data_IF_426949296113
#
_entry.id   IF_426949296113
#
_cell.length_a   1.000
_cell.length_b   1.000
_cell.length_c   1.000
_cell.angle_alpha   90.00
_cell.angle_beta   90.00
_cell.angle_gamma   90.00
#
_symmetry.space_group_name_H-M   'P 1'
#
loop_
_entity.id
_entity.type
_entity.pdbx_description
1 polymer ?
#
# COMPACT_ATOMS: atom_id res chain seq x y z
N UNK A 1 3.13 -16.00 4.26
CA UNK A 1 2.60 -15.12 2.89
C UNK A 1 3.65 -14.60 1.68
N UNK A 2 4.11 -15.81 1.01
CA UNK A 2 4.91 -15.65 0.03
C UNK A 2 4.73 -15.75 -1.49
N UNK A 3 3.17 -15.58 -1.33
CA UNK A 3 2.74 -15.77 -3.06
C UNK A 3 2.24 -14.99 -3.30
N UNK A 4 1.44 -13.38 -2.27
CA UNK A 4 1.10 -12.31 -2.86
C UNK A 4 2.05 -11.50 -3.15
N UNK A 5 1.66 -10.79 -4.54
CA UNK A 5 2.15 -9.79 -4.78
C UNK A 5 2.07 -8.07 -3.45
N UNK A 6 1.12 -8.02 -2.97
CA UNK A 6 0.41 -6.97 -2.34
C UNK A 6 -0.23 -7.64 -0.90
N UNK A 7 0.12 -6.85 0.14
CA UNK A 7 0.26 -6.90 1.16
C UNK A 7 -1.16 -6.02 1.73
N UNK A 8 -2.22 -6.09 2.43
CA UNK A 8 -2.94 -5.27 2.68
C UNK A 8 -2.68 -4.89 4.30
N UNK A 9 -2.47 -3.69 5.08
CA UNK A 9 -2.43 -3.36 6.36
C UNK A 9 -3.06 -2.16 6.28
N UNK A 10 -3.99 -2.53 7.31
CA UNK A 10 -5.42 -2.23 7.66
C UNK A 10 -4.97 -1.21 9.02
N UNK A 11 -4.53 0.16 9.04
CA UNK A 11 -4.10 0.82 10.56
C UNK A 11 -5.01 0.44 11.16
N UNK A 12 -4.35 -0.31 13.01
CA UNK A 12 -5.27 -0.21 14.30
C UNK A 12 -5.01 0.58 15.15
N UNK A 13 -5.40 0.16 16.00
CA UNK A 13 -4.76 1.32 17.33
C UNK A 13 -3.25 0.76 17.67
N UNK A 14 -2.86 0.10 17.79
CA UNK A 14 -1.29 -0.20 18.11
C UNK A 14 -0.29 -0.34 16.88
N UNK A 15 0.90 0.67 17.08
CA UNK A 15 1.71 0.80 15.42
C UNK A 15 2.89 -0.89 15.89
N UNK A 16 2.59 -0.99 16.95
CA UNK A 16 3.38 -2.48 17.46
C UNK A 16 2.74 -3.66 16.40
N UNK A 17 1.93 -3.99 15.64
CA UNK A 17 2.42 -4.91 14.71
C UNK A 17 3.21 -4.79 13.33
N UNK A 18 4.03 -5.67 13.60
CA UNK A 18 5.35 -6.14 13.00
C UNK A 18 4.24 -6.26 10.95
N UNK A 19 3.36 -5.98 10.80
CA UNK A 19 2.59 -6.60 9.67
C UNK A 19 3.20 -5.66 8.24
N UNK A 20 3.84 -4.41 9.08
CA UNK A 20 4.84 -3.87 7.71
C UNK A 20 5.98 -4.33 7.47
N UNK A 21 6.97 -4.75 8.40
CA UNK A 21 8.08 -5.38 8.17
C UNK A 21 8.07 -6.50 7.70
N UNK A 22 6.99 -7.27 7.93
CA UNK A 22 6.88 -9.29 7.36
C UNK A 22 6.44 -8.58 6.14
N UNK A 23 5.28 -7.79 5.99
CA UNK A 23 5.19 -7.26 4.64
C UNK A 23 6.75 -6.88 4.07
N UNK A 24 7.32 -6.10 3.70
CA UNK A 24 8.93 -5.72 3.39
C UNK A 24 9.39 -6.92 3.15
N UNK A 25 10.19 -7.82 4.24
CA UNK A 25 10.78 -8.94 4.12
C UNK A 25 10.08 -10.23 3.85
N UNK A 26 9.01 -9.85 3.17
CA UNK A 26 8.94 -11.27 2.35
C UNK A 26 8.14 -10.69 0.90
N UNK A 27 9.17 -9.68 0.20
CA UNK A 27 8.94 -9.17 -0.92
C UNK A 27 7.52 -8.83 -1.34
N UNK A 28 6.80 -8.48 -0.53
CA UNK A 28 5.32 -7.73 -0.31
C UNK A 28 5.35 -6.73 -0.51
N UNK A 29 4.50 -5.81 -1.52
CA UNK A 29 4.61 -4.14 -1.82
C UNK A 29 3.29 -3.92 -0.77
N UNK A 30 3.77 -3.55 0.74
CA UNK A 30 2.81 -2.92 1.65
C UNK A 30 1.57 -2.04 0.85
N UNK A 31 0.28 -2.43 1.66
CA UNK A 31 -1.36 -1.50 0.89
C UNK A 31 -1.65 -0.86 2.19
N UNK A 32 -1.10 0.28 2.60
CA UNK A 32 -1.64 0.98 3.72
C UNK A 32 -3.04 1.88 3.97
N UNK A 33 -3.76 1.14 3.85
CA UNK A 33 -5.43 1.80 4.28
C UNK A 33 -5.40 2.82 5.50
N UNK A 34 -5.05 4.14 5.66
CA UNK A 34 -4.98 5.36 6.33
C UNK A 34 -5.78 6.29 6.37
N UNK A 35 -5.88 6.99 6.67
CA UNK A 35 -6.28 8.64 6.38
C UNK A 35 -4.91 9.42 7.34
N UNK A 36 -4.81 8.65 8.26
CA UNK A 36 -3.40 8.96 9.24
C UNK A 36 -2.43 8.75 9.53
N UNK A 37 -1.55 8.14 9.51
CA UNK A 37 -0.57 7.05 9.92
C UNK A 37 1.18 7.35 9.83
N UNK A 38 1.45 7.53 11.39
CA UNK A 38 2.49 7.58 11.41
C UNK A 38 3.56 6.50 11.57
N UNK A 39 4.64 6.39 10.61
CA UNK A 39 5.33 5.08 10.43
C UNK A 39 6.66 5.42 11.25
N UNK A 40 7.36 4.20 11.44
CA UNK A 40 8.61 4.80 12.13
C UNK A 40 9.57 4.83 10.91
N UNK A 41 10.74 5.92 11.06
CA UNK A 41 11.75 6.15 10.39
C UNK A 41 11.18 7.27 9.25
N UNK A 42 10.13 7.77 9.30
CA UNK A 42 9.94 9.03 8.29
C UNK A 42 10.63 10.15 8.10
N UNK A 43 11.17 10.41 8.21
CA UNK A 43 12.47 11.25 8.48
C UNK A 43 13.64 10.78 8.10
N UNK A 44 14.07 9.54 7.64
CA UNK A 44 14.65 8.71 6.85
C UNK A 44 14.74 8.06 5.29
N UNK A 45 13.45 7.12 5.53
CA UNK A 45 12.86 6.19 4.86
C UNK A 45 11.58 7.10 4.03
N UNK A 46 11.68 7.32 2.47
CA UNK A 46 10.54 7.40 1.91
C UNK A 46 9.55 6.57 1.40
N UNK A 47 8.54 6.24 2.34
CA UNK A 47 7.42 5.12 1.85
C UNK A 47 6.47 5.57 0.92
N UNK A 48 6.54 6.49 0.67
CA UNK A 48 5.82 6.72 -0.73
C UNK A 48 6.48 5.71 -1.86
N UNK A 49 8.15 5.43 -2.26
CA UNK A 49 8.15 4.87 -2.70
C UNK A 49 8.56 2.91 -3.20
N UNK A 50 7.74 2.69 -1.55
CA UNK A 50 7.90 1.25 -0.89
C UNK A 50 6.51 0.82 -0.86
N UNK A 51 5.01 1.95 -0.52
CA UNK A 51 4.06 1.78 0.15
C UNK A 51 3.34 2.15 -0.97
N UNK A 52 1.84 1.72 -1.25
CA UNK A 52 0.82 2.03 -2.11
C UNK A 52 -0.39 2.47 -0.53
N UNK A 53 -0.09 4.42 -0.81
CA UNK A 53 -1.22 4.54 0.36
C UNK A 53 -3.17 4.67 -0.34
N UNK A 54 -3.82 4.34 0.77
CA UNK A 54 -5.04 4.35 0.24
C UNK A 54 -6.10 5.29 1.40
N UNK A 55 -6.65 6.41 1.45
CA UNK A 55 -7.85 6.65 2.08
C UNK A 55 -8.71 5.60 2.78
N UNK A 56 -8.91 5.41 3.83
CA UNK A 56 -9.90 4.51 4.14
C UNK A 56 -11.19 4.66 3.72
N UNK A 57 -11.64 5.87 3.18
CA UNK A 57 -13.11 6.03 2.60
C UNK A 57 -13.06 6.05 0.99
N UNK A 58 -11.66 5.89 0.41
CA UNK A 58 -11.80 5.04 -0.78
C UNK A 58 -11.53 3.86 -0.59
N UNK A 59 -10.71 3.22 0.24
CA UNK A 59 -11.14 1.53 0.72
C UNK A 59 -12.34 0.99 0.70
N UNK A 60 -13.30 2.00 1.35
CA UNK A 60 -14.55 1.49 1.77
C UNK A 60 -15.34 1.49 0.67
N UNK A 61 -15.18 2.05 -0.34
CA UNK A 61 -16.09 2.35 -2.18
C UNK A 61 -15.58 0.56 -2.36
N UNK A 62 -17.36 0.11 -2.95
CA UNK A 62 -17.14 -1.20 -3.83
C UNK A 62 -16.35 -1.40 -4.87
N UNK A 63 -15.42 -2.03 -4.64
CA UNK A 63 -14.14 -2.43 -5.72
C UNK A 63 -13.57 -1.64 -6.03
N UNK A 64 -13.05 -0.91 -5.06
CA UNK A 64 -12.13 0.19 -5.68
C UNK A 64 -10.34 -0.94 -5.57
N UNK A 65 -10.24 -0.98 -4.15
CA UNK A 65 -9.01 -1.62 -3.87
C UNK A 65 -9.09 -2.91 -5.36
N UNK A 66 -9.61 -3.26 -5.49
CA UNK A 66 -9.27 -4.34 -6.75
C UNK A 66 -9.01 -3.91 -7.93
N UNK A 67 -9.92 -3.33 -8.05
CA UNK A 67 -9.44 -2.09 -9.74
C UNK A 67 -8.26 -1.37 -9.47
N UNK A 68 -8.20 -0.75 -8.08
CA UNK A 68 -6.30 -0.37 -8.02
C UNK A 68 -5.47 -1.29 -7.84
N UNK A 69 -5.73 -2.36 -7.38
CA UNK A 69 -4.66 -3.48 -7.58
C UNK A 69 -4.09 -4.62 -9.08
N UNK A 70 -5.66 -4.11 -9.94
CA UNK A 70 -5.30 -4.58 -10.99
C UNK A 70 -4.91 -3.43 -11.65
N UNK A 71 -5.08 -2.27 -11.83
CA UNK A 71 -4.70 -1.46 -12.61
C UNK A 71 -3.18 -1.59 -12.05
N UNK A 72 -2.72 -1.11 -11.11
CA UNK A 72 -1.07 -1.49 -10.72
C UNK A 72 -0.57 -2.54 -11.47
N UNK A 73 -1.05 -4.12 -11.48
CA UNK A 73 -0.91 -4.80 -12.07
C UNK A 73 0.11 -5.28 -13.32
N UNK A 74 -1.32 -3.84 -13.91
CA UNK A 74 -1.38 -4.06 -15.26
C UNK A 74 -0.20 -3.32 -16.40
N UNK A 75 0.39 -1.94 -15.03
CA UNK A 75 1.58 -1.48 -15.25
C UNK A 75 2.69 -1.98 -14.35
N UNK A 76 4.02 -2.65 -15.47
CA UNK A 76 5.36 -3.54 -14.73
C UNK A 76 5.62 -3.34 -13.18
N UNK A 77 5.22 -3.96 -12.17
CA UNK A 77 5.63 -3.59 -10.81
C UNK A 77 7.16 -2.91 -10.40
N UNK A 78 7.96 -2.84 -11.30
CA UNK A 78 9.28 -2.38 -10.40
C UNK A 78 9.90 -1.80 -10.84
N UNK A 79 8.98 -0.27 -11.63
CA UNK A 79 9.34 1.05 -11.55
C UNK A 79 8.18 1.87 -10.88
N UNK A 80 7.29 1.39 -10.11
CA UNK A 80 5.82 2.20 -10.46
C UNK A 80 4.82 2.19 -9.22
N UNK A 81 5.45 1.81 -7.92
CA UNK A 81 5.31 2.02 -6.92
C UNK A 81 4.91 3.78 -6.56
N UNK A 82 5.91 4.58 -6.60
CA UNK A 82 5.91 6.36 -7.11
C UNK A 82 5.34 6.53 -8.08
N UNK A 83 4.63 6.09 -9.08
CA UNK A 83 3.52 6.57 -9.84
C UNK A 83 2.49 6.43 -9.64
N UNK A 84 2.10 5.49 -8.85
CA UNK A 84 0.51 5.16 -8.58
C UNK A 84 -0.43 6.03 -8.51
N UNK A 85 -0.09 7.89 -9.16
CA UNK A 85 -1.38 9.22 -9.37
C UNK A 85 -1.88 8.93 -9.99
N UNK A 86 -1.45 8.18 -11.36
CA UNK A 86 -2.50 8.03 -12.56
C UNK A 86 -3.35 6.92 -12.52
N UNK A 87 -3.36 5.49 -12.05
CA UNK A 87 -4.39 4.69 -11.23
C UNK A 87 -5.43 5.20 -10.26
N UNK A 88 -5.14 6.54 -9.42
CA UNK A 88 -6.02 7.12 -8.64
C UNK A 88 -7.15 7.89 -9.46
N UNK A 89 -7.10 8.66 -10.60
CA UNK A 89 -7.41 9.23 -11.12
C UNK A 89 -9.10 8.52 -11.81
N UNK A 90 -8.81 7.39 -12.33
CA UNK A 90 -9.52 6.75 -12.95
C UNK A 90 -10.91 6.44 -12.44
N UNK A 91 -11.18 6.18 -10.99
CA UNK A 91 -12.14 6.16 -10.24
C UNK A 91 -12.95 7.23 -9.36
#
# INVERSE_FOLDING_TARGET
MSSSKFCLNIVGDTPSSNRLFDAIASHCVPVIISDEIELPYEDILDYSELCIFVPASDAMKKGFLLNLLKCIKRRQMDQDVGKTKGCRKAF
#
